data_IF_284703008294
#
_entry.id   IF_284703008294
#
_cell.length_a   1.000
_cell.length_b   1.000
_cell.length_c   1.000
_cell.angle_alpha   90.00
_cell.angle_beta   90.00
_cell.angle_gamma   90.00
#
_symmetry.space_group_name_H-M   'P 1'
#
loop_
_entity.id
_entity.type
_entity.pdbx_description
1 polymer ?
#
# COMPACT_ATOMS: atom_id res chain seq x y z
N UNK A 1 7.11 -6.19 19.69
CA UNK A 1 7.80 -6.27 18.51
C UNK A 1 8.29 -8.26 18.33
N UNK A 2 8.78 -8.89 19.64
CA UNK A 2 8.95 -10.07 19.31
C UNK A 2 7.43 -10.96 18.91
N UNK A 3 6.25 -10.62 19.46
CA UNK A 3 4.90 -11.12 19.31
C UNK A 3 4.31 -10.72 17.88
N UNK A 4 4.47 -9.33 17.48
CA UNK A 4 4.22 -9.39 15.91
C UNK A 4 4.82 -10.39 14.82
N UNK A 5 5.93 -10.55 14.77
CA UNK A 5 6.24 -11.12 13.58
C UNK A 5 6.35 -12.68 13.71
N UNK A 6 6.09 -13.06 15.35
CA UNK A 6 6.20 -14.19 15.56
C UNK A 6 4.16 -14.61 14.61
N UNK A 7 3.11 -13.85 15.58
CA UNK A 7 2.30 -14.14 14.33
C UNK A 7 2.02 -14.00 13.07
N UNK A 8 3.02 -12.77 12.57
CA UNK A 8 3.13 -12.91 11.15
C UNK A 8 3.86 -14.32 10.51
N UNK A 9 4.93 -14.95 10.91
CA UNK A 9 5.41 -16.33 10.62
C UNK A 9 4.11 -16.90 10.61
N UNK A 10 3.11 -16.97 12.14
CA UNK A 10 2.45 -18.47 12.10
C UNK A 10 1.01 -18.01 11.19
N UNK A 11 1.15 -16.99 10.58
CA UNK A 11 0.24 -16.75 8.97
C UNK A 11 0.33 -17.19 8.06
N UNK A 12 2.22 -17.96 8.10
CA UNK A 12 3.04 -18.00 6.51
C UNK A 12 3.71 -16.57 6.23
N UNK A 13 2.96 -15.49 6.87
CA UNK A 13 3.26 -14.13 6.27
C UNK A 13 5.21 -14.25 5.95
N UNK A 14 5.02 -13.60 4.76
CA UNK A 14 6.53 -12.80 4.70
C UNK A 14 7.46 -11.76 4.44
N UNK A 15 6.59 -10.79 4.27
CA UNK A 15 6.31 -9.45 3.49
C UNK A 15 5.29 -8.71 4.81
N UNK A 16 5.87 -6.93 4.73
CA UNK A 16 4.88 -6.45 5.39
C UNK A 16 5.23 -4.64 4.89
N UNK A 17 4.44 -3.88 5.04
CA UNK A 17 5.01 -2.56 4.73
C UNK A 17 5.10 -1.59 5.89
N UNK A 18 5.28 -0.55 6.38
CA UNK A 18 6.03 -0.23 7.83
C UNK A 18 4.49 0.95 7.33
N UNK A 19 3.08 0.94 7.29
CA UNK A 19 2.26 1.65 7.29
C UNK A 19 2.22 2.38 8.39
N UNK A 20 2.06 3.78 8.62
CA UNK A 20 2.17 5.19 7.70
C UNK A 20 3.71 5.79 7.72
N UNK A 21 4.78 5.35 8.26
CA UNK A 21 5.94 5.52 8.97
C UNK A 21 6.82 4.94 9.06
N UNK A 22 8.38 5.40 8.59
CA UNK A 22 9.54 4.25 9.14
C UNK A 22 9.12 3.76 10.51
N UNK A 23 9.07 2.18 10.76
CA UNK A 23 9.38 1.70 12.11
C UNK A 23 10.52 1.63 12.89
N UNK A 24 10.18 1.72 14.43
CA UNK A 24 11.88 1.40 14.79
C UNK A 24 12.79 0.69 13.77
N UNK A 25 14.41 1.13 14.18
CA UNK A 25 15.33 0.34 14.16
C UNK A 25 15.46 -1.07 14.07
N UNK A 26 15.15 -0.93 14.99
CA UNK A 26 15.43 -2.54 15.88
C UNK A 26 14.01 -3.44 15.15
N UNK A 27 13.40 -3.20 14.93
CA UNK A 27 12.39 -3.53 13.53
C UNK A 27 12.46 -4.06 12.52
N UNK A 28 13.59 -3.08 11.99
CA UNK A 28 13.92 -3.58 10.50
C UNK A 28 15.24 -4.90 10.78
N UNK A 29 16.12 -4.56 11.58
CA UNK A 29 16.91 -5.26 12.23
C UNK A 29 16.76 -6.71 12.26
N UNK A 30 15.33 -6.87 13.23
CA UNK A 30 14.57 -8.42 13.00
C UNK A 30 14.12 -8.83 12.25
N UNK A 31 13.58 -7.89 11.12
CA UNK A 31 13.30 -8.90 9.95
C UNK A 31 14.43 -9.00 9.17
N UNK A 32 15.53 -8.44 8.88
CA UNK A 32 16.74 -8.97 8.55
C UNK A 32 17.37 -10.46 8.79
N UNK A 33 17.02 -10.34 10.09
CA UNK A 33 17.45 -11.71 10.72
C UNK A 33 16.75 -12.88 10.44
N UNK A 34 15.18 -12.86 10.55
CA UNK A 34 14.37 -13.61 10.13
C UNK A 34 14.06 -13.64 8.64
N UNK A 35 14.89 -12.82 7.39
CA UNK A 35 14.26 -12.84 6.46
C UNK A 35 12.66 -12.91 6.13
N UNK A 36 12.11 -11.95 6.51
CA UNK A 36 10.47 -11.17 6.35
C UNK A 36 11.04 -10.02 5.58
N UNK A 37 10.38 -9.67 4.42
CA UNK A 37 10.41 -8.44 3.60
C UNK A 37 9.92 -7.55 3.89
N UNK A 38 10.32 -6.26 3.52
CA UNK A 38 9.71 -4.81 4.27
C UNK A 38 9.98 -3.84 2.82
N UNK A 39 8.57 -3.14 3.02
CA UNK A 39 8.44 -2.28 2.12
C UNK A 39 8.09 -0.83 2.54
N UNK A 40 9.23 -0.33 3.03
CA UNK A 40 9.28 0.89 3.97
C UNK A 40 9.09 2.09 4.00
N UNK A 41 8.16 2.71 4.08
CA UNK A 41 7.19 3.83 3.84
C UNK A 41 7.79 5.25 4.21
N UNK A 42 7.24 6.60 3.27
CA UNK A 42 7.67 7.46 4.60
C UNK A 42 6.47 8.16 4.86
N UNK A 43 6.46 8.97 5.52
CA UNK A 43 5.16 9.85 6.55
C UNK A 43 4.50 10.62 5.42
N UNK A 44 4.10 10.04 4.04
CA UNK A 44 3.10 11.09 3.96
C UNK A 44 1.86 10.25 3.31
N UNK A 45 0.87 10.45 4.10
CA UNK A 45 -0.31 9.90 3.92
C UNK A 45 -1.58 10.62 3.80
N UNK A 46 -2.15 10.57 2.94
CA UNK A 46 -3.54 11.52 2.59
C UNK A 46 -2.82 13.20 2.00
N UNK A 47 -2.18 12.72 1.29
CA UNK A 47 -1.32 14.01 0.68
C UNK A 47 -2.34 14.71 -0.19
N UNK A 48 -2.72 16.15 -0.10
CA UNK A 48 -3.59 17.07 -0.77
C UNK A 48 -2.67 17.66 -1.49
N UNK A 49 -2.13 18.83 -0.89
CA UNK A 49 -1.21 19.71 -1.14
C UNK A 49 -0.03 19.65 -1.64
N UNK A 50 0.31 20.05 -2.85
CA UNK A 50 1.58 19.73 -3.95
C UNK A 50 2.31 20.85 -3.98
N UNK A 51 2.39 21.74 -3.06
CA UNK A 51 3.60 23.05 -3.20
C UNK A 51 4.61 22.42 -2.56
N UNK A 52 5.51 23.84 -2.90
CA UNK A 52 7.22 23.55 -3.03
C UNK A 52 7.70 23.39 -1.01
N UNK A 53 7.06 23.55 -0.03
CA UNK A 53 7.58 23.31 0.48
C UNK A 53 7.23 22.17 1.60
N UNK A 54 5.97 21.75 0.79
CA UNK A 54 5.70 20.19 0.97
C UNK A 54 6.66 19.09 0.49
N UNK A 55 6.95 19.56 -0.33
CA UNK A 55 8.19 18.62 -1.41
C UNK A 55 9.60 18.95 -1.11
N UNK A 56 9.60 20.03 -0.24
CA UNK A 56 11.17 20.07 0.36
C UNK A 56 11.51 19.09 1.57
N UNK A 57 10.38 19.64 2.49
CA UNK A 57 10.21 18.37 3.67
C UNK A 57 10.15 16.76 3.57
N UNK A 58 8.85 16.76 2.42
CA UNK A 58 9.15 15.23 1.84
C UNK A 58 10.27 14.74 1.43
N UNK A 59 11.12 16.03 0.37
CA UNK A 59 12.29 15.24 0.24
C UNK A 59 12.94 14.31 1.61
N UNK A 60 13.43 15.54 2.35
CA UNK A 60 14.05 15.41 3.90
C UNK A 60 13.68 14.23 4.32
N UNK A 61 12.01 14.03 4.85
CA UNK A 61 12.22 12.44 5.05
C UNK A 61 12.25 11.86 4.85
N UNK A 62 12.19 11.55 3.07
CA UNK A 62 12.37 10.14 2.51
C UNK A 62 14.31 10.06 2.28
N UNK A 63 14.68 11.26 2.35
CA UNK A 63 16.40 11.25 2.14
C UNK A 63 16.75 10.34 3.75
N UNK A 64 16.32 11.09 4.83
CA UNK A 64 16.56 10.66 6.33
C UNK A 64 16.27 8.77 6.40
N UNK A 65 14.60 8.48 5.82
CA UNK A 65 14.29 7.37 6.23
C UNK A 65 15.28 6.32 5.33
N UNK A 66 15.63 6.90 3.96
CA UNK A 66 16.70 6.06 3.28
C UNK A 66 18.18 5.71 3.74
N UNK A 67 18.69 7.05 4.14
CA UNK A 67 20.25 7.02 4.75
C UNK A 67 20.16 6.47 6.43
N UNK A 68 18.68 6.21 7.01
CA UNK A 68 18.91 5.30 7.87
C UNK A 68 18.57 3.63 7.33
N UNK A 69 17.91 3.43 6.34
CA UNK A 69 17.72 2.07 6.51
C UNK A 69 18.13 1.45 4.90
N UNK A 70 18.97 2.13 3.96
CA UNK A 70 19.35 1.81 3.16
C UNK A 70 20.29 0.06 3.20
N UNK A 71 20.58 0.34 4.53
CA UNK A 71 21.83 -1.08 4.63
C UNK A 71 20.95 -2.56 5.28
N UNK A 72 19.61 -2.09 5.31
CA UNK A 72 18.74 -3.22 5.86
C UNK A 72 18.42 -4.39 4.39
N UNK A 73 19.04 -5.77 4.44
CA UNK A 73 18.16 -6.27 3.52
C UNK A 73 17.30 -6.79 3.26
N UNK A 74 16.39 -6.74 4.62
CA UNK A 74 14.80 -6.79 4.46
C UNK A 74 14.39 -5.58 3.86
N UNK A 75 14.48 -4.68 4.11
CA UNK A 75 14.09 -3.06 2.83
C UNK A 75 14.08 -3.94 1.44
N UNK A 76 13.12 -4.03 0.71
CA UNK A 76 12.84 -4.37 -0.71
C UNK A 76 12.45 -3.12 -1.32
N UNK A 77 12.09 -2.57 -0.95
CA UNK A 77 11.47 -1.36 -1.65
C UNK A 77 10.95 -0.30 -0.84
N UNK A 78 11.07 1.03 -1.80
CA UNK A 78 10.87 2.07 -1.23
C UNK A 78 9.46 3.14 -1.04
N UNK A 79 8.14 3.07 -0.26
CA UNK A 79 6.93 3.44 -0.82
C UNK A 79 7.60 5.38 -0.30
N UNK A 80 6.82 5.56 -1.31
CA UNK A 80 7.14 7.26 -1.08
C UNK A 80 5.95 8.02 -0.19
N UNK A 81 4.59 7.35 -0.63
CA UNK A 81 3.19 8.14 -0.28
C UNK A 81 2.26 6.81 -0.20
N UNK A 82 1.25 7.38 0.99
CA UNK A 82 0.16 6.59 0.71
C UNK A 82 -1.29 7.42 0.79
N UNK A 83 -1.86 6.73 -0.57
CA UNK A 83 -3.08 7.86 -0.87
C UNK A 83 -2.84 9.27 -0.83
N UNK A 84 -2.30 9.63 -1.98
CA UNK A 84 -2.04 10.79 -2.33
C UNK A 84 -3.05 11.23 -3.48
N UNK A 85 -3.51 12.84 -3.27
CA UNK A 85 -4.54 12.95 -4.14
C UNK A 85 -3.92 13.34 -5.69
N UNK A 86 -3.42 11.72 -5.85
CA UNK A 86 -2.17 11.76 -7.48
C UNK A 86 -3.39 11.83 -8.25
N UNK A 87 -4.69 11.63 -8.74
CA UNK A 87 -5.14 12.62 -9.81
C UNK A 87 -5.02 13.62 -10.25
N UNK A 88 -4.46 15.02 -9.01
CA UNK A 88 -4.23 16.30 -9.10
C UNK A 88 -3.46 16.25 -9.96
N UNK A 89 -3.22 17.37 -11.28
CA UNK A 89 -2.17 17.73 -11.87
C UNK A 89 -0.93 18.02 -11.35
N UNK A 90 -1.29 19.21 -10.29
CA UNK A 90 0.19 19.10 -9.56
C UNK A 90 0.83 18.22 -9.07
N UNK A 91 0.29 16.72 -8.18
CA UNK A 91 0.97 15.78 -7.97
C UNK A 91 2.14 15.15 -9.33
N UNK A 92 2.25 15.19 -10.61
CA UNK A 92 3.14 14.73 -11.15
C UNK A 92 4.42 15.11 -11.17
N UNK A 93 4.19 16.67 -10.64
CA UNK A 93 5.79 17.23 -11.04
C UNK A 93 6.31 17.09 -9.70
N UNK A 94 5.63 16.98 -8.56
CA UNK A 94 5.95 16.84 -7.30
C UNK A 94 6.88 15.52 -7.22
N UNK A 95 5.87 14.72 -7.21
CA UNK A 95 6.04 12.66 -7.16
C UNK A 95 7.58 12.54 -8.21
N UNK A 96 7.40 13.13 -9.61
CA UNK A 96 8.70 13.24 -10.74
C UNK A 96 9.93 14.05 -9.89
N UNK A 97 9.65 14.68 -8.69
CA UNK A 97 11.30 15.18 -8.60
C UNK A 97 11.46 14.51 -7.39
N UNK A 98 10.50 14.19 -6.44
CA UNK A 98 10.92 13.31 -5.44
C UNK A 98 11.43 11.15 -6.20
N UNK A 99 10.56 11.26 -6.81
CA UNK A 99 11.20 9.73 -7.66
C UNK A 99 12.71 9.70 -8.18
N UNK A 100 12.89 10.90 -8.58
CA UNK A 100 14.03 11.03 -9.93
C UNK A 100 15.20 11.07 -8.50
N UNK A 101 15.15 12.21 -7.39
CA UNK A 101 15.70 12.37 -5.73
C UNK A 101 15.83 10.92 -5.35
N UNK A 102 14.96 10.42 -5.10
CA UNK A 102 14.60 8.84 -4.70
C UNK A 102 15.88 7.34 -5.57
N UNK A 103 15.80 7.44 -6.68
CA UNK A 103 16.48 6.72 -7.28
C UNK A 103 18.27 7.10 -7.57
N UNK A 104 18.51 8.77 -7.17
CA UNK A 104 19.83 8.85 -7.23
C UNK A 104 20.43 8.84 -5.71
N UNK A 105 19.51 8.58 -4.73
CA UNK A 105 20.10 8.10 -3.58
C UNK A 105 20.35 6.57 -3.59
N UNK A 106 19.05 5.67 -3.93
CA UNK A 106 19.62 4.39 -4.39
C UNK A 106 18.73 3.68 -5.05
N UNK A 107 20.12 3.07 -5.84
CA UNK A 107 19.29 2.55 -7.25
C UNK A 107 19.08 1.27 -7.12
N UNK A 108 19.36 0.42 -5.94
CA UNK A 108 19.26 -0.77 -5.74
C UNK A 108 17.98 -1.53 -5.46
N UNK A 109 16.98 -0.90 -5.46
CA UNK A 109 15.56 -1.04 -4.79
C UNK A 109 14.39 -0.02 -5.63
N UNK A 110 13.46 -0.90 -6.00
CA UNK A 110 12.15 -0.26 -6.83
C UNK A 110 11.62 0.31 -5.68
N UNK A 111 10.71 1.78 -6.53
CA UNK A 111 9.98 2.92 -5.88
C UNK A 111 8.60 2.97 -5.81
N UNK A 112 7.95 2.94 -5.07
CA UNK A 112 5.91 2.83 -5.27
C UNK A 112 5.45 3.97 -4.62
N UNK A 113 4.24 3.92 -4.80
CA UNK A 113 3.57 4.83 -4.12
C UNK A 113 1.99 3.78 -4.24
N UNK A 114 1.44 3.90 -2.84
CA UNK A 114 0.14 3.77 -3.02
C UNK A 114 -0.55 4.22 -3.02
N UNK A 115 -1.88 4.13 -3.73
CA UNK A 115 -2.88 4.32 -4.60
C UNK A 115 -4.54 4.10 -4.31
N UNK A 116 -5.14 5.37 -4.13
CA UNK A 116 -6.63 5.14 -3.78
C UNK A 116 -6.90 5.46 -4.89
N UNK A 117 -6.15 6.34 -5.97
CA UNK A 117 -7.19 7.20 -6.76
C UNK A 117 -7.36 5.91 -8.22
N UNK A 118 -8.39 6.41 -8.88
CA UNK A 118 -8.63 5.46 -10.24
C UNK A 118 -7.39 5.70 -11.16
N UNK A 119 -7.11 4.63 -11.90
CA UNK A 119 -6.13 4.17 -12.47
C UNK A 119 -6.37 5.33 -14.25
N UNK A 120 -7.53 5.65 -14.68
CA UNK A 120 -8.07 6.50 -15.81
C UNK A 120 -7.56 8.14 -15.33
N UNK A 121 -7.84 8.55 -13.98
CA UNK A 121 -7.28 9.74 -13.40
C UNK A 121 -5.77 9.77 -12.65
N UNK A 122 -5.09 9.11 -12.95
CA UNK A 122 -4.10 9.17 -11.81
C UNK A 122 -2.52 9.69 -12.91
N UNK A 123 -2.15 10.89 -12.33
CA UNK A 123 -1.10 11.22 -12.29
C UNK A 123 0.65 11.15 -12.50
N UNK A 124 0.59 9.72 -11.42
CA UNK A 124 1.80 9.46 -10.93
C UNK A 124 1.93 7.99 -11.27
N UNK A 125 1.34 7.30 -11.26
CA UNK A 125 1.56 5.58 -11.39
C UNK A 125 2.70 5.37 -12.67
N UNK A 126 2.90 5.78 -13.73
CA UNK A 126 3.89 5.95 -15.19
C UNK A 126 5.24 5.98 -14.80
N UNK A 127 5.65 6.58 -13.49
CA UNK A 127 6.80 6.99 -12.77
C UNK A 127 7.41 6.06 -12.20
N UNK A 128 6.77 5.07 -11.15
CA UNK A 128 7.18 4.28 -10.01
C UNK A 128 7.51 2.44 -10.36
N UNK A 129 8.26 2.00 -10.10
CA UNK A 129 8.53 0.93 -11.01
C UNK A 129 7.65 -0.14 -10.02
N UNK A 130 7.02 -0.69 -9.18
CA UNK A 130 5.31 -1.06 -8.78
C UNK A 130 4.60 -0.04 -8.48
N UNK A 131 3.17 -0.63 -9.10
CA UNK A 131 1.84 -0.35 -8.46
C UNK A 131 1.25 -0.87 -7.60
N UNK A 132 1.35 -0.19 -6.60
CA UNK A 132 0.80 -0.18 -5.17
C UNK A 132 -0.60 -0.16 -5.03
N UNK A 133 -2.15 -1.43 -4.71
CA UNK A 133 -2.89 -0.13 -4.90
C UNK A 133 -4.35 -0.30 -3.48
N UNK A 134 -4.84 0.25 -3.24
CA UNK A 134 -5.98 -0.12 -1.78
C UNK A 134 -7.25 0.07 -2.92
N UNK A 135 -8.02 -1.21 -1.99
CA UNK A 135 -9.59 -0.95 -2.50
C UNK A 135 -10.29 -1.92 -1.72
N UNK A 136 -11.47 -1.16 -1.36
CA UNK A 136 -12.62 -1.90 -0.14
C UNK A 136 -13.61 -2.14 -0.51
N UNK A 137 -13.75 -2.99 -1.65
CA UNK A 137 -14.97 -3.73 -2.47
C UNK A 137 -15.43 -4.68 -1.17
N UNK A 138 -16.88 -4.41 -1.09
CA UNK A 138 -17.98 -4.68 -0.91
C UNK A 138 -17.73 -4.09 1.04
N UNK A 139 -17.07 -3.46 0.81
CA UNK A 139 -16.83 -2.71 2.58
C UNK A 139 -17.13 -0.92 2.16
N UNK A 140 -16.33 0.01 1.49
CA UNK A 140 -16.61 1.47 1.13
C UNK A 140 -17.04 1.12 -0.03
N UNK A 141 -17.36 0.37 -1.35
CA UNK A 141 -17.71 0.26 -2.40
C UNK A 141 -18.11 -0.74 -2.36
N UNK A 142 -19.83 -0.93 -2.90
CA UNK A 142 -20.55 -1.54 -3.00
C UNK A 142 -20.71 -2.28 -1.82
N UNK A 143 -21.18 -1.44 -0.29
CA UNK A 143 -21.06 -2.20 0.60
C UNK A 143 -22.14 -3.41 1.20
N UNK A 144 -21.59 -4.26 1.64
CA UNK A 144 -22.32 -5.49 1.91
C UNK A 144 -22.08 -6.38 0.66
N UNK A 145 -21.92 -6.14 -0.92
CA UNK A 145 -21.85 -6.74 -1.54
C UNK A 145 -21.06 -7.85 -2.40
N UNK A 146 -20.65 -8.57 -1.30
CA UNK A 146 -19.43 -9.61 -1.52
C UNK A 146 -19.60 -10.34 -2.81
N UNK A 147 -20.28 -10.17 -3.78
CA UNK A 147 -20.68 -10.82 -5.00
C UNK A 147 -20.40 -10.05 -6.15
N UNK A 148 -20.00 -8.45 -5.67
CA UNK A 148 -18.93 -7.68 -6.58
C UNK A 148 -17.42 -7.81 -6.33
N UNK A 149 -17.26 -8.49 -5.56
CA UNK A 149 -15.38 -8.12 -4.77
C UNK A 149 -14.79 -9.07 -6.14
N UNK A 150 -15.41 -9.93 -6.62
CA UNK A 150 -14.43 -10.62 -7.51
C UNK A 150 -14.40 -9.59 -8.66
N UNK A 151 -15.52 -9.72 -9.32
CA UNK A 151 -15.81 -8.62 -10.75
C UNK A 151 -14.68 -7.55 -10.83
N UNK A 152 -15.10 -6.68 -9.60
CA UNK A 152 -14.63 -5.45 -9.24
C UNK A 152 -12.61 -5.55 -9.13
N UNK A 153 -12.54 -6.61 -8.54
CA UNK A 153 -11.26 -6.96 -8.41
C UNK A 153 -10.30 -7.33 -9.98
N UNK A 154 -10.43 -8.18 -10.97
CA UNK A 154 -10.62 -8.94 -12.00
C UNK A 154 -10.97 -7.36 -13.23
N UNK A 155 -11.84 -6.04 -13.28
CA UNK A 155 -11.63 -5.00 -13.70
C UNK A 155 -10.77 -4.44 -13.35
N UNK A 156 -10.74 -4.23 -11.80
CA UNK A 156 -9.28 -2.91 -11.39
C UNK A 156 -8.17 -3.53 -11.80
N UNK A 157 -7.74 -4.58 -11.81
CA UNK A 157 -6.41 -5.36 -12.01
C UNK A 157 -6.17 -5.29 -13.96
N UNK A 158 -7.05 -5.36 -14.06
CA UNK A 158 -7.18 -5.83 -15.87
C UNK A 158 -6.60 -3.98 -16.28
N UNK A 159 -7.55 -3.25 -16.06
CA UNK A 159 -6.98 -1.52 -16.40
C UNK A 159 -5.82 -1.14 -15.88
N UNK A 160 -5.58 -1.54 -14.51
CA UNK A 160 -3.96 -1.21 -14.03
C UNK A 160 -2.91 -1.49 -15.24
N UNK A 161 -3.17 -2.80 -15.28
CA UNK A 161 -2.27 -3.51 -16.46
C UNK A 161 -2.08 -3.01 -17.36
N UNK A 162 -3.51 -2.92 -17.82
CA UNK A 162 -3.21 -2.36 -19.52
C UNK A 162 -2.95 -0.96 -19.25
N UNK A 163 -3.44 -0.01 -18.93
CA UNK A 163 -2.97 1.57 -18.94
C UNK A 163 -1.21 1.19 -18.68
N UNK A 164 -0.54 1.16 -17.59
CA UNK A 164 0.66 0.93 -17.03
C UNK A 164 1.72 0.24 -17.45
N UNK A 165 1.43 -1.02 -17.78
CA UNK A 165 2.02 -2.69 -18.30
C UNK A 165 3.16 -2.78 -17.18
N UNK A 166 2.68 -2.30 -16.00
CA UNK A 166 3.80 -2.75 -14.34
C UNK A 166 3.13 -4.02 -13.56
N UNK A 167 3.85 -4.55 -12.94
CA UNK A 167 3.59 -5.42 -11.27
C UNK A 167 2.83 -4.65 -10.82
N UNK A 168 1.57 -5.17 -10.19
CA UNK A 168 0.65 -4.28 -9.78
C UNK A 168 1.13 -5.37 -7.69
N UNK A 169 0.71 -4.71 -6.78
CA UNK A 169 0.47 -5.29 -5.18
C UNK A 169 -1.12 -4.62 -4.66
N UNK A 170 -1.78 -5.49 -4.55
CA UNK A 170 -2.71 -4.88 -3.27
C UNK A 170 -1.82 -4.90 -2.10
N UNK A 171 -1.77 -3.34 -2.17
CA UNK A 171 -1.00 -2.75 -0.61
C UNK A 171 -2.41 -3.17 0.54
N UNK A 172 -3.78 -2.59 0.27
CA UNK A 172 -4.61 -2.79 1.57
C UNK A 172 -5.84 -3.05 0.83
N UNK A 173 -6.84 -4.38 1.90
CA UNK A 173 -7.75 -4.81 1.34
C UNK A 173 -8.38 -5.04 2.84
N UNK A 174 -9.89 -5.06 3.01
CA UNK A 174 -10.39 -5.91 4.36
C UNK A 174 -11.53 -4.73 4.48
N UNK A 175 -12.41 -5.51 6.49
CA UNK A 175 -13.51 -4.88 6.26
C UNK A 175 -13.56 -5.06 8.18
N UNK A 176 -14.12 -3.99 8.55
CA UNK A 176 -13.70 -3.84 9.70
C UNK A 176 -14.77 -4.92 10.53
N UNK A 177 -14.30 -5.54 11.85
CA UNK A 177 -15.26 -6.57 12.08
C UNK A 177 -14.49 -6.67 13.69
N UNK A 178 -16.42 -6.85 14.47
CA UNK A 178 -16.31 -6.68 15.74
C UNK A 178 -16.11 -7.76 16.45
N UNK A 179 -15.01 -8.31 17.34
CA UNK A 179 -15.54 -9.57 17.74
C UNK A 179 -16.52 -10.19 18.54
N UNK A 180 -17.28 -11.33 17.70
CA UNK A 180 -18.02 -11.73 18.60
C UNK A 180 -19.48 -11.07 17.55
N UNK A 181 -19.82 -10.70 16.74
CA UNK A 181 -20.66 -10.08 16.03
C UNK A 181 -20.76 -10.41 14.48
N UNK A 182 -21.16 -11.69 15.07
CA UNK A 182 -21.06 -12.50 12.84
C UNK A 182 -22.39 -12.02 12.45
N UNK A 183 -22.07 -11.88 11.40
CA UNK A 183 -23.29 -11.55 10.18
C UNK A 183 -24.21 -12.97 10.14
N UNK A 184 -25.13 -12.65 10.45
CA UNK A 184 -26.20 -13.61 10.38
C UNK A 184 -26.80 -13.51 9.24
N UNK A 185 -26.32 -14.71 8.22
CA UNK A 185 -27.24 -14.60 6.66
C UNK A 185 -28.71 -15.04 7.38
N UNK A 186 -29.10 -13.96 6.60
CA UNK A 186 -30.84 -13.82 6.42
C UNK A 186 -30.80 -14.71 5.43
N UNK A 187 -30.82 -16.04 5.76
CA UNK A 187 -31.48 -17.40 4.91
C UNK A 187 -32.96 -16.94 4.89
N UNK A 188 -33.21 -16.31 3.77
CA UNK A 188 -34.51 -16.37 3.17
C UNK A 188 -35.56 -17.45 3.66
N UNK A 189 -36.39 -17.35 4.20
CA UNK A 189 -37.27 -17.85 5.39
C UNK A 189 -37.85 -18.57 3.75
N UNK A 190 -37.28 -19.78 3.46
CA UNK A 190 -38.32 -20.87 2.72
C UNK A 190 -38.01 -22.19 3.50
N UNK A 191 -38.47 -22.19 4.41
CA UNK A 191 -39.21 -24.16 5.05
C UNK A 191 -38.65 -25.06 4.23
N UNK A 192 -38.32 -25.52 5.36
CA UNK A 192 -38.45 -27.13 5.00
C UNK A 192 -37.49 -27.65 6.59
N UNK A 193 -38.75 -27.94 7.65
CA UNK A 193 -37.98 -29.11 8.45
C UNK A 193 -37.52 -30.23 7.63
N UNK A 194 -36.61 -31.23 8.54
CA UNK A 194 -36.66 -32.27 9.24
C UNK A 194 -35.38 -32.64 10.41
N UNK A 195 -36.16 -33.34 11.61
CA UNK A 195 -35.20 -33.97 12.65
C UNK A 195 -34.45 -33.46 13.12
#
# INVERSE_FOLDING_TARGET
MTKDLNMLEWMDGNCYRTSHYPYSEERAAEADRRGIAVITEAPAVGLFEFDKPNEMLHSQMIREMIERDRNHPSTIMWSLANEPQSSRKTARSYFSDLINMTRALDKTRPITIVFSSAFSSDQVADLVDVICINRYYGWYIDTGYLKAINSSWVFEMKNWKYMFNKPIIVSEYGADSIPGLNQVEWQNDRAFHFL
#
